data_IF_807600564843
#
_entry.id   IF_807600564843
#
_cell.length_a   1.000
_cell.length_b   1.000
_cell.length_c   1.000
_cell.angle_alpha   90.00
_cell.angle_beta   90.00
_cell.angle_gamma   90.00
#
_symmetry.space_group_name_H-M   'P 1'
#
loop_
_entity.id
_entity.type
_entity.pdbx_description
1 polymer ?
#
# COMPACT_ATOMS: atom_id res chain seq x y z
N UNK A 1 15.48 1.94 -41.63
CA UNK A 1 15.52 1.08 -41.67
C UNK A 1 13.91 0.72 -41.59
N UNK A 2 13.24 0.15 -42.35
CA UNK A 2 12.04 -0.72 -42.20
C UNK A 2 12.57 -2.17 -41.72
N UNK A 3 11.06 -2.77 -41.10
CA UNK A 3 11.37 -4.25 -40.50
C UNK A 3 11.41 -4.95 -41.16
N UNK A 4 11.11 -4.71 -43.13
CA UNK A 4 11.41 -6.14 -43.79
C UNK A 4 13.14 -5.64 -44.03
N UNK A 5 13.38 -5.08 -43.87
CA UNK A 5 14.96 -4.80 -44.51
C UNK A 5 15.94 -5.87 -43.19
N UNK A 6 15.14 -5.76 -41.97
CA UNK A 6 16.24 -6.61 -41.07
C UNK A 6 16.82 -8.19 -41.27
N UNK A 7 17.68 -7.69 -41.77
CA UNK A 7 18.58 -9.41 -42.56
C UNK A 7 19.08 -10.11 -41.40
N UNK A 8 19.15 -9.41 -40.35
CA UNK A 8 20.52 -10.25 -38.94
C UNK A 8 19.91 -11.32 -38.22
N UNK A 9 21.05 -12.26 -38.50
CA UNK A 9 20.56 -13.28 -37.65
C UNK A 9 20.34 -13.31 -36.13
N UNK A 10 19.20 -13.65 -35.73
CA UNK A 10 18.68 -13.57 -34.20
C UNK A 10 19.03 -14.80 -33.86
N UNK A 11 19.81 -14.45 -32.67
CA UNK A 11 20.36 -15.81 -31.39
C UNK A 11 19.34 -15.09 -30.38
N UNK A 12 17.89 -15.91 -30.25
CA UNK A 12 17.46 -15.50 -28.60
C UNK A 12 18.01 -16.51 -27.39
N UNK A 13 18.03 -15.70 -26.42
CA UNK A 13 18.51 -15.91 -25.33
C UNK A 13 16.98 -15.82 -24.25
N UNK A 14 16.67 -17.00 -23.48
CA UNK A 14 15.67 -16.61 -22.46
C UNK A 14 15.77 -15.50 -21.27
N UNK A 15 15.63 -14.51 -20.76
CA UNK A 15 15.71 -13.75 -19.54
C UNK A 15 15.37 -14.64 -18.46
N UNK A 16 15.51 -15.12 -17.44
CA UNK A 16 15.91 -16.26 -16.23
C UNK A 16 14.59 -15.32 -15.37
N UNK A 17 14.64 -14.30 -15.31
CA UNK A 17 13.60 -13.57 -13.87
C UNK A 17 12.48 -13.17 -15.08
N UNK A 18 12.22 -12.81 -15.80
CA UNK A 18 10.68 -12.98 -16.68
C UNK A 18 10.23 -13.74 -17.39
N UNK A 19 10.90 -14.75 -18.16
CA UNK A 19 10.71 -16.22 -18.74
C UNK A 19 10.89 -15.31 -20.52
N UNK A 20 11.13 -14.22 -20.93
CA UNK A 20 11.00 -13.58 -22.29
C UNK A 20 12.04 -14.20 -23.11
N UNK A 21 11.84 -13.85 -24.24
CA UNK A 21 12.61 -14.13 -25.58
C UNK A 21 13.54 -12.52 -25.81
N UNK A 22 14.61 -12.67 -25.60
CA UNK A 22 15.42 -11.67 -26.02
C UNK A 22 16.68 -11.45 -26.86
N UNK A 23 16.89 -10.75 -27.56
CA UNK A 23 18.32 -11.07 -28.22
C UNK A 23 18.85 -9.73 -27.99
N UNK A 24 20.56 -9.76 -27.86
CA UNK A 24 21.15 -8.19 -27.84
C UNK A 24 21.78 -7.88 -29.25
N UNK A 25 20.72 -6.55 -29.29
CA UNK A 25 21.38 -5.67 -31.04
C UNK A 25 21.54 -4.54 -30.76
N UNK A 26 22.47 -3.63 -30.13
CA UNK A 26 22.60 -1.97 -29.80
C UNK A 26 21.66 -1.20 -31.06
N UNK A 27 22.11 -1.37 -32.20
CA UNK A 27 21.60 -0.65 -32.92
C UNK A 27 20.31 -0.91 -33.69
N UNK A 28 19.75 -1.85 -32.68
CA UNK A 28 17.82 -2.47 -33.67
C UNK A 28 17.63 -1.32 -33.12
N UNK A 29 16.25 -0.62 -33.39
CA UNK A 29 15.58 0.37 -33.64
C UNK A 29 14.62 0.57 -32.01
N UNK A 30 14.24 -0.78 -31.94
CA UNK A 30 13.38 -1.62 -30.20
C UNK A 30 14.79 -1.79 -29.46
N UNK A 31 15.86 -1.48 -29.52
CA UNK A 31 16.34 -2.04 -28.23
C UNK A 31 16.46 -0.83 -26.90
N UNK A 32 16.45 -1.79 -26.16
CA UNK A 32 16.58 -0.79 -24.85
C UNK A 32 18.22 -0.62 -24.39
N UNK A 33 18.22 0.63 -23.46
CA UNK A 33 19.92 1.53 -23.27
C UNK A 33 20.61 -0.15 -22.80
N UNK A 34 20.36 -1.38 -22.64
CA UNK A 34 21.95 -2.68 -22.49
C UNK A 34 21.85 -2.97 -23.68
N UNK A 35 21.06 -2.70 -24.91
CA UNK A 35 21.00 -3.01 -26.21
C UNK A 35 20.08 -4.67 -26.79
N UNK A 36 19.46 -4.74 -25.42
CA UNK A 36 18.06 -6.00 -25.58
C UNK A 36 17.48 -5.18 -26.21
N UNK A 37 16.45 -6.65 -26.67
CA UNK A 37 15.41 -6.65 -27.96
C UNK A 37 14.95 -7.56 -27.27
N UNK A 38 13.37 -7.48 -26.92
CA UNK A 38 12.41 -8.36 -26.74
C UNK A 38 12.01 -9.04 -28.26
N UNK A 39 12.41 -10.21 -28.16
CA UNK A 39 11.40 -11.16 -29.47
C UNK A 39 10.30 -10.64 -29.86
N UNK A 40 9.63 -10.59 -29.26
CA UNK A 40 7.93 -10.27 -29.20
C UNK A 40 7.63 -9.25 -30.25
N UNK A 41 7.99 -7.92 -29.47
CA UNK A 41 8.17 -6.90 -29.92
C UNK A 41 8.76 -6.48 -31.14
N UNK A 42 10.10 -7.45 -31.93
CA UNK A 42 10.66 -7.44 -33.00
C UNK A 42 9.45 -8.25 -33.99
N UNK A 43 8.94 -9.38 -33.73
CA UNK A 43 8.13 -10.57 -34.49
C UNK A 43 6.75 -9.55 -34.97
N UNK A 44 6.62 -8.99 -33.83
CA UNK A 44 5.09 -7.87 -34.03
C UNK A 44 5.41 -6.81 -34.93
N UNK A 45 6.42 -6.39 -35.16
CA UNK A 45 7.00 -4.99 -35.66
C UNK A 45 6.54 -5.78 -36.97
N UNK A 46 7.55 -6.77 -37.37
CA UNK A 46 7.48 -7.61 -38.87
C UNK A 46 6.14 -8.00 -39.38
N UNK A 47 5.49 -8.40 -38.75
CA UNK A 47 3.76 -8.61 -38.73
C UNK A 47 3.18 -7.43 -39.52
N UNK A 48 3.49 -6.25 -38.29
CA UNK A 48 2.69 -4.66 -38.63
C UNK A 48 3.52 -4.20 -39.83
N UNK A 49 4.68 -4.60 -40.28
CA UNK A 49 5.38 -3.88 -41.48
C UNK A 49 6.07 -2.64 -40.82
N UNK A 50 6.03 -2.07 -39.75
CA UNK A 50 6.68 -0.96 -39.08
C UNK A 50 7.05 -1.13 -37.48
N UNK A 51 7.96 -0.24 -36.62
CA UNK A 51 8.05 -0.74 -35.74
C UNK A 51 7.21 -0.08 -34.66
N UNK A 52 7.35 -1.39 -33.17
CA UNK A 52 6.25 -0.56 -33.10
C UNK A 52 7.07 1.24 -31.82
N UNK A 53 5.36 2.04 -31.46
CA UNK A 53 5.81 2.73 -30.76
C UNK A 53 6.10 2.73 -29.33
N UNK A 54 6.99 3.61 -28.51
CA UNK A 54 7.10 3.40 -26.69
C UNK A 54 5.93 3.18 -26.09
N UNK A 55 4.60 3.70 -26.38
CA UNK A 55 3.34 3.17 -25.85
C UNK A 55 2.42 1.99 -26.07
N UNK A 56 3.14 1.25 -27.32
CA UNK A 56 2.63 -0.25 -27.39
C UNK A 56 3.03 -1.30 -26.70
N UNK A 57 2.72 -2.06 -26.28
CA UNK A 57 2.95 -3.10 -25.73
C UNK A 57 2.19 -4.87 -26.57
N UNK A 58 3.41 -5.55 -26.38
CA UNK A 58 2.86 -6.88 -27.04
C UNK A 58 2.31 -7.39 -25.54
N UNK A 59 1.33 -7.92 -25.46
CA UNK A 59 0.69 -9.24 -24.46
C UNK A 59 0.74 -10.57 -25.37
N UNK A 60 0.98 -11.73 -24.60
CA UNK A 60 1.05 -12.79 -24.42
C UNK A 60 -0.61 -13.63 -24.46
N UNK A 61 -1.65 -14.24 -25.17
CA UNK A 61 -2.70 -14.25 -24.77
C UNK A 61 -2.82 -15.43 -24.17
N UNK A 62 -1.91 -16.25 -23.98
CA UNK A 62 -2.26 -17.78 -23.18
C UNK A 62 -0.98 -17.76 -21.75
N UNK A 63 -0.58 -16.01 -21.76
CA UNK A 63 0.35 -15.52 -20.71
C UNK A 63 1.60 -16.54 -20.71
N UNK A 64 1.93 -17.01 -22.00
CA UNK A 64 3.44 -18.01 -21.86
C UNK A 64 4.43 -17.22 -22.94
N UNK A 65 5.17 -16.88 -21.99
CA UNK A 65 6.15 -15.62 -22.53
C UNK A 65 6.79 -16.63 -23.66
N UNK A 66 7.22 -17.71 -23.99
CA UNK A 66 7.62 -18.49 -25.02
C UNK A 66 7.01 -19.07 -26.12
N UNK A 67 5.60 -18.88 -25.99
CA UNK A 67 4.57 -19.21 -27.42
C UNK A 67 5.27 -17.47 -28.05
N UNK A 68 5.90 -17.76 -29.21
CA UNK A 68 5.57 -16.22 -29.87
C UNK A 68 4.73 -16.62 -31.13
N UNK A 69 3.90 -17.85 -31.73
CA UNK A 69 3.01 -17.82 -32.52
C UNK A 69 2.33 -16.56 -32.87
N UNK A 70 2.38 -16.07 -34.00
CA UNK A 70 1.78 -14.40 -34.13
C UNK A 70 0.07 -14.27 -34.00
N UNK A 71 -0.50 -15.74 -33.60
CA UNK A 71 -1.74 -16.02 -33.04
C UNK A 71 -1.71 -15.48 -31.63
N UNK A 72 -0.94 -15.74 -31.01
CA UNK A 72 -0.85 -15.70 -29.28
C UNK A 72 -0.11 -14.21 -28.98
N UNK A 73 0.31 -13.50 -29.92
CA UNK A 73 0.75 -12.08 -29.74
C UNK A 73 -0.32 -11.42 -29.92
N UNK A 74 -0.58 -10.52 -28.97
CA UNK A 74 -1.49 -9.37 -28.97
C UNK A 74 -0.65 -7.87 -28.72
N UNK A 75 -1.25 -6.69 -29.57
CA UNK A 75 -0.84 -5.62 -29.68
C UNK A 75 -1.87 -4.90 -28.63
N UNK A 76 -1.72 -4.21 -28.11
CA UNK A 76 -2.05 -3.35 -27.09
C UNK A 76 -1.49 -1.75 -26.56
N UNK A 77 -2.07 -1.15 -25.94
CA UNK A 77 -1.29 -0.49 -25.03
C UNK A 77 -1.67 -0.49 -23.50
N UNK A 78 -0.88 0.29 -22.81
CA UNK A 78 -1.01 0.41 -21.64
C UNK A 78 -2.25 0.62 -20.22
N UNK A 79 -3.18 1.64 -21.27
CA UNK A 79 -4.08 2.13 -20.93
C UNK A 79 -5.18 1.11 -21.32
N UNK A 80 -5.34 0.24 -22.69
CA UNK A 80 -6.58 -0.54 -22.98
C UNK A 80 -5.90 -2.09 -22.20
N UNK A 81 -4.60 -2.17 -21.72
CA UNK A 81 -4.48 -3.08 -20.56
C UNK A 81 -5.01 -3.13 -19.47
N UNK A 82 -4.65 -1.97 -19.27
CA UNK A 82 -5.17 -1.26 -17.47
C UNK A 82 -6.56 -1.57 -17.40
N UNK A 83 -7.24 -1.34 -18.21
CA UNK A 83 -8.72 -1.16 -18.43
C UNK A 83 -9.36 -2.74 -18.56
N UNK A 84 -9.05 -3.59 -18.86
CA UNK A 84 -8.86 -5.05 -18.96
C UNK A 84 -9.16 -5.64 -17.14
N UNK A 85 -8.34 -4.35 -16.40
CA UNK A 85 -8.44 -5.58 -14.99
C UNK A 85 -9.37 -4.25 -14.38
N UNK A 86 -9.47 -3.21 -14.54
CA UNK A 86 -10.94 -2.84 -14.34
C UNK A 86 -12.54 -3.70 -13.57
N UNK A 87 -12.44 -3.79 -12.65
CA UNK A 87 -13.71 -4.76 -12.08
C UNK A 87 -13.74 -5.54 -11.13
N UNK A 88 -12.13 -5.92 -11.14
CA UNK A 88 -11.53 -7.23 -10.01
C UNK A 88 -11.21 -6.65 -8.54
N UNK A 89 -11.78 -5.48 -8.24
CA UNK A 89 -11.70 -5.17 -7.10
C UNK A 89 -12.32 -6.73 -5.94
N UNK A 90 -11.69 -7.04 -4.83
CA UNK A 90 -12.28 -7.28 -4.21
C UNK A 90 -12.98 -6.77 -3.45
N UNK A 91 -14.22 -6.86 -2.35
CA UNK A 91 -15.00 -6.05 -1.48
C UNK A 91 -14.48 -6.72 -0.10
N UNK A 92 -14.18 -5.81 0.93
CA UNK A 92 -13.96 -6.09 1.85
C UNK A 92 -14.36 -5.51 3.43
N UNK A 93 -14.79 -6.23 4.50
CA UNK A 93 -15.55 -5.43 5.74
C UNK A 93 -14.55 -5.35 6.71
N UNK A 94 -14.68 -4.11 6.88
CA UNK A 94 -13.79 -3.63 7.97
C UNK A 94 -14.16 -4.07 9.48
N UNK A 95 -13.19 -4.65 10.00
CA UNK A 95 -13.64 -5.55 11.64
C UNK A 95 -14.10 -4.73 12.32
N UNK A 96 -13.37 -3.28 12.11
CA UNK A 96 -13.89 -2.83 13.39
C UNK A 96 -15.25 -1.60 13.49
N UNK A 97 -15.67 -1.52 12.68
CA UNK A 97 -16.82 -0.51 12.25
C UNK A 97 -18.21 -1.48 11.30
N UNK A 98 -17.73 -2.50 10.58
CA UNK A 98 -18.57 -3.28 9.66
C UNK A 98 -18.43 -2.76 7.96
N UNK A 99 -18.15 -1.62 7.82
CA UNK A 99 -18.17 -1.07 6.74
C UNK A 99 -17.25 -1.88 5.18
N UNK A 100 -18.20 -1.75 4.59
CA UNK A 100 -17.57 -2.76 3.22
C UNK A 100 -16.73 -1.84 2.05
N UNK A 101 -15.66 -2.10 2.01
CA UNK A 101 -14.86 -1.62 0.85
C UNK A 101 -13.76 -1.93 0.04
N UNK A 102 -13.97 -1.14 -1.16
CA UNK A 102 -13.38 -2.06 -2.53
C UNK A 102 -11.48 -1.45 -2.17
N UNK A 103 -11.14 -3.31 -2.60
CA UNK A 103 -9.48 -3.09 -2.42
C UNK A 103 -9.28 -3.53 -4.19
N UNK A 104 -8.20 -3.34 -4.96
CA UNK A 104 -7.40 -4.14 -5.73
C UNK A 104 -6.96 -5.35 -5.23
N UNK A 105 -6.85 -6.40 -5.97
CA UNK A 105 -6.85 -8.09 -5.72
C UNK A 105 -5.01 -8.00 -4.89
N UNK A 106 -4.36 -6.87 -5.55
CA UNK A 106 -2.94 -7.55 -5.03
C UNK A 106 -3.14 -6.77 -3.22
N UNK A 107 -4.58 -5.71 -2.88
CA UNK A 107 -4.28 -5.36 -1.67
C UNK A 107 -5.46 -6.52 -0.69
N UNK A 108 -5.80 -7.31 -1.45
CA UNK A 108 -6.82 -7.98 -1.06
C UNK A 108 -6.72 -9.12 0.89
N UNK A 109 -4.99 -9.18 0.47
CA UNK A 109 -4.35 -9.89 1.74
C UNK A 109 -3.80 -9.04 2.85
N UNK A 110 -3.82 -7.59 2.56
CA UNK A 110 -2.89 -6.76 3.47
C UNK A 110 -3.84 -5.57 3.78
N UNK A 111 -4.52 -5.10 3.02
CA UNK A 111 -5.48 -4.22 3.95
C UNK A 111 -6.93 -4.67 4.31
N UNK A 112 -6.50 -4.69 5.65
CA UNK A 112 -7.93 -4.80 7.24
C UNK A 112 -8.96 -4.04 7.14
N UNK A 113 -8.59 -2.91 7.20
CA UNK A 113 -9.31 -1.48 7.97
C UNK A 113 -9.74 -0.50 6.34
N UNK A 114 -11.23 -0.17 6.39
CA UNK A 114 -10.93 0.87 5.37
C UNK A 114 -10.78 2.17 5.52
N UNK A 115 -10.19 2.59 6.80
CA UNK A 115 -9.19 3.71 6.67
C UNK A 115 -8.63 3.61 8.58
N UNK A 116 -7.31 4.59 8.08
CA UNK A 116 -6.34 4.82 9.54
C UNK A 116 -7.26 4.99 10.71
N UNK A 117 -8.28 5.78 10.38
CA UNK A 117 -8.77 6.08 11.84
C UNK A 117 -8.96 4.55 12.52
N UNK A 118 -10.13 3.75 12.05
CA UNK A 118 -10.48 2.43 12.09
C UNK A 118 -9.81 1.32 12.35
N UNK A 119 -8.58 1.18 11.75
CA UNK A 119 -7.28 0.98 12.14
C UNK A 119 -7.18 1.28 13.66
N UNK A 120 -6.77 2.78 13.77
CA UNK A 120 -5.88 2.82 14.99
C UNK A 120 -6.99 2.68 16.31
N UNK A 121 -8.55 2.50 15.89
CA UNK A 121 -9.21 2.48 17.20
C UNK A 121 -9.11 1.16 17.55
N UNK A 122 -9.00 0.21 16.32
CA UNK A 122 -9.34 -1.02 16.92
C UNK A 122 -8.04 -2.08 17.38
N UNK A 123 -6.68 -0.89 17.35
CA UNK A 123 -5.43 -1.21 17.90
C UNK A 123 -5.11 -0.37 19.74
N UNK A 124 -6.64 0.12 19.79
CA UNK A 124 -6.22 0.89 21.00
C UNK A 124 -6.52 -0.23 22.23
N UNK A 125 -5.58 -0.45 22.82
CA UNK A 125 -5.16 -1.18 24.30
C UNK A 125 -5.69 -0.73 25.44
N UNK A 126 -6.73 -0.22 25.24
CA UNK A 126 -7.68 0.53 26.75
C UNK A 126 -8.56 1.24 26.07
N UNK A 127 -9.63 0.72 26.48
CA UNK A 127 -10.68 1.57 26.49
C UNK A 127 -11.79 1.95 27.66
N UNK A 128 -12.04 3.05 28.04
CA UNK A 128 -12.94 3.72 29.40
C UNK A 128 -13.67 4.76 29.09
N UNK A 129 -14.53 4.63 29.77
CA UNK A 129 -15.54 5.42 29.73
C UNK A 129 -14.96 7.04 30.16
N UNK A 130 -15.22 8.24 29.74
CA UNK A 130 -14.54 9.17 29.52
C UNK A 130 -14.82 10.22 30.75
N UNK A 131 -15.97 9.70 31.83
CA UNK A 131 -16.17 10.31 33.16
C UNK A 131 -15.75 9.63 34.24
N UNK A 132 -15.49 8.30 33.94
CA UNK A 132 -14.65 7.34 34.97
C UNK A 132 -13.21 8.04 34.92
N UNK A 133 -12.42 8.08 33.64
CA UNK A 133 -11.44 8.42 33.45
C UNK A 133 -11.38 10.19 33.84
N UNK A 134 -12.14 11.04 33.39
CA UNK A 134 -12.37 12.11 34.18
C UNK A 134 -12.06 12.01 36.05
N UNK A 135 -12.54 11.24 36.92
CA UNK A 135 -12.98 11.15 37.86
C UNK A 135 -11.18 10.27 38.49
N UNK A 136 -10.97 9.68 37.44
CA UNK A 136 -9.78 8.53 37.82
C UNK A 136 -8.06 9.79 37.82
N UNK A 137 -8.55 10.61 37.22
CA UNK A 137 -6.95 11.62 36.85
C UNK A 137 -7.15 12.34 38.30
N UNK A 138 -8.03 12.97 38.68
CA UNK A 138 -8.18 13.57 39.86
C UNK A 138 -7.53 12.51 41.02
N UNK A 139 -7.86 11.33 41.07
CA UNK A 139 -8.09 10.79 42.47
C UNK A 139 -6.31 10.12 42.48
N UNK A 140 -5.97 9.75 41.64
CA UNK A 140 -4.71 8.77 41.13
C UNK A 140 -3.64 9.47 40.22
N UNK A 141 -2.38 9.38 40.40
CA UNK A 141 -1.46 9.83 38.92
C UNK A 141 -2.01 8.70 38.07
N UNK A 142 -1.72 9.45 36.83
CA UNK A 142 -1.36 8.78 35.57
C UNK A 142 -1.16 7.81 35.29
N UNK A 143 0.50 7.52 36.17
CA UNK A 143 0.65 6.30 36.57
C UNK A 143 0.95 5.27 36.72
N UNK A 144 -0.06 5.18 37.84
CA UNK A 144 -0.97 4.25 38.47
C UNK A 144 -2.13 4.01 37.99
N UNK A 145 -2.93 5.03 36.96
CA UNK A 145 -3.80 4.49 35.89
C UNK A 145 -3.47 3.94 34.78
N UNK A 146 -2.13 4.50 34.43
CA UNK A 146 -1.76 3.26 33.55
C UNK A 146 -1.19 1.92 33.79
N UNK A 147 -0.59 1.98 35.00
CA UNK A 147 -0.63 0.34 35.31
C UNK A 147 -1.84 -0.27 35.65
N UNK A 148 -2.50 0.25 35.64
CA UNK A 148 -4.46 -0.63 36.32
C UNK A 148 -4.99 -0.87 34.68
N UNK A 149 -4.24 -0.56 33.55
CA UNK A 149 -4.68 -0.82 32.24
C UNK A 149 -3.40 -1.16 31.59
N UNK A 150 -2.76 -1.85 32.40
CA UNK A 150 -1.73 -2.19 31.46
C UNK A 150 -1.21 -1.58 30.02
N UNK A 151 -1.33 -0.32 30.27
CA UNK A 151 -0.69 0.68 29.08
C UNK A 151 0.60 1.79 29.75
N UNK A 152 1.24 2.57 28.87
CA UNK A 152 2.13 3.88 29.46
C UNK A 152 1.08 4.84 29.42
N UNK A 153 2.07 5.57 30.88
CA UNK A 153 1.23 6.89 31.31
C UNK A 153 0.98 7.77 29.51
N UNK A 154 1.75 7.71 29.12
CA UNK A 154 1.44 8.72 27.60
C UNK A 154 0.47 8.02 26.82
N UNK A 155 -0.27 6.88 26.70
CA UNK A 155 -1.14 5.99 26.55
C UNK A 155 -2.75 6.94 27.20
N UNK A 156 -2.42 7.23 28.38
CA UNK A 156 -3.32 7.71 29.52
C UNK A 156 -3.59 9.37 28.64
N UNK A 157 -2.38 10.04 28.72
CA UNK A 157 -2.47 11.20 28.59
C UNK A 157 -3.10 11.66 26.75
N UNK A 158 -2.97 10.35 26.14
CA UNK A 158 -3.36 10.54 24.70
C UNK A 158 -5.13 10.51 25.05
N UNK A 159 -5.23 9.54 25.52
CA UNK A 159 -6.69 9.30 26.05
C UNK A 159 -7.50 10.45 26.45
N UNK A 160 -7.03 11.23 27.78
CA UNK A 160 -7.14 12.76 28.00
C UNK A 160 -7.46 13.76 26.98
N UNK A 161 -6.33 14.11 25.98
CA UNK A 161 -6.47 15.12 25.52
C UNK A 161 -7.81 14.41 23.85
N UNK A 162 -7.51 13.09 24.06
CA UNK A 162 -8.66 12.97 22.75
C UNK A 162 -10.07 13.15 23.20
N UNK A 163 -10.02 13.14 24.58
CA UNK A 163 -11.46 13.49 25.07
C UNK A 163 -11.24 14.61 25.52
N UNK A 164 -10.55 15.66 25.54
CA UNK A 164 -10.99 16.83 26.05
C UNK A 164 -10.94 16.77 27.61
N UNK A 165 -10.41 16.07 28.04
CA UNK A 165 -10.40 15.58 29.92
C UNK A 165 -9.31 16.80 30.46
N UNK A 166 -9.45 17.76 31.28
CA UNK A 166 -8.22 18.21 31.67
C UNK A 166 -7.83 17.33 32.62
N UNK A 167 -6.60 17.07 32.92
CA UNK A 167 -5.43 16.60 33.66
C UNK A 167 -5.11 17.38 35.19
N UNK A 168 -4.98 17.30 36.50
CA UNK A 168 -4.16 18.05 37.63
C UNK A 168 -2.64 18.42 37.33
N UNK A 169 -2.62 19.61 37.33
CA UNK A 169 -1.53 20.13 36.57
C UNK A 169 0.14 19.70 37.04
N UNK A 170 1.06 20.19 35.95
CA UNK A 170 2.19 19.18 36.84
C UNK A 170 3.02 19.40 38.22
N UNK A 171 2.77 18.49 38.65
CA UNK A 171 3.90 18.82 40.44
C UNK A 171 2.33 18.70 41.08
N UNK A 172 1.02 18.43 40.79
CA UNK A 172 -0.05 18.05 41.66
C UNK A 172 0.30 16.93 42.62
N UNK A 173 0.65 15.73 41.99
CA UNK A 173 0.83 14.71 42.79
C UNK A 173 2.04 14.64 43.13
N UNK A 174 3.07 15.64 43.10
CA UNK A 174 4.14 15.30 43.95
C UNK A 174 4.54 16.32 45.29
N UNK A 175 3.30 17.48 45.42
CA UNK A 175 2.96 18.03 46.52
C UNK A 175 2.54 17.32 47.78
N UNK A 176 2.84 17.74 49.04
CA UNK A 176 2.25 17.35 50.23
C UNK A 176 0.45 17.41 50.36
N UNK A 177 -0.06 16.85 50.72
CA UNK A 177 -1.45 16.88 50.98
C UNK A 177 -2.07 17.98 51.33
N UNK A 178 -1.55 18.44 52.61
CA UNK A 178 -1.86 20.13 53.35
C UNK A 178 -1.64 20.96 52.24
N UNK A 179 -1.02 21.17 51.41
CA UNK A 179 -0.48 22.00 50.31
C UNK A 179 -1.81 21.91 49.14
N UNK A 180 -2.87 20.89 49.12
CA UNK A 180 -3.77 21.01 47.95
C UNK A 180 -4.82 21.31 48.57
N UNK A 181 -5.05 21.07 49.98
CA UNK A 181 -6.48 21.78 50.20
C UNK A 181 -6.45 22.69 50.18
N UNK A 182 -5.40 23.72 50.66
CA UNK A 182 -5.54 24.63 50.67
C UNK A 182 -5.67 26.12 49.80
N UNK A 183 -5.38 25.42 48.16
CA UNK A 183 -5.74 26.07 47.10
C UNK A 183 -7.32 25.20 46.53
N UNK A 184 -8.06 24.39 46.96
CA UNK A 184 -9.20 24.42 46.50
C UNK A 184 -10.44 25.35 47.30
N UNK A 185 -9.99 25.58 48.65
CA UNK A 185 -11.15 26.06 49.77
C UNK A 185 -11.15 28.43 48.70
N UNK A 186 -9.98 28.24 47.86
CA UNK A 186 -9.99 29.59 47.37
C UNK A 186 -10.45 29.97 45.98
N UNK A 187 -11.18 29.36 44.97
CA UNK A 187 -11.84 29.46 44.36
C UNK A 187 -13.52 29.19 44.47
#
# INVERSE_FOLDING_TARGET
MEPCDYQRNIQSITNPETGQQEFKDPQHPLARKDGMVMLSRHLMSLCLGRWLHPGEIVIYRDGNPQNLASENLELTTLSKLAHRFRGNSAILHCPYCGLPFKVPPSQKNRRVYHNDTCRRLALRKFEIDPEELRQMVWEIPTTQIASLYGVSDKAVEKRCRALGISKPPRGYWTRPERERVSQEEQV
#
